data_IF_805085910581
#
_entry.id   IF_805085910581
#
_cell.length_a   1.000
_cell.length_b   1.000
_cell.length_c   1.000
_cell.angle_alpha   90.00
_cell.angle_beta   90.00
_cell.angle_gamma   90.00
#
_symmetry.space_group_name_H-M   'P 1'
#
loop_
_entity.id
_entity.type
_entity.pdbx_description
1 polymer ?
#
# COMPACT_ATOMS: atom_id res chain seq x y z
N UNK A 1 -6.72 9.33 7.29
CA UNK A 1 -6.01 9.06 6.06
C UNK A 1 -7.21 8.29 5.07
N UNK A 2 -7.86 9.14 4.06
CA UNK A 2 -8.35 8.55 2.71
C UNK A 2 -7.27 7.65 2.05
N UNK A 3 -7.81 6.59 1.63
CA UNK A 3 -6.86 4.97 1.23
C UNK A 3 -5.30 4.84 1.92
N UNK A 4 -5.68 5.01 3.34
CA UNK A 4 -4.63 4.09 4.28
C UNK A 4 -5.09 2.56 4.53
N UNK A 5 -4.14 1.96 5.22
CA UNK A 5 -5.07 0.28 5.64
C UNK A 5 -5.59 0.49 7.07
N UNK A 6 -6.91 -0.47 7.34
CA UNK A 6 -7.76 0.22 8.64
C UNK A 6 -6.95 0.48 9.58
N UNK A 7 -5.80 -0.22 9.48
CA UNK A 7 -4.97 -0.38 10.90
C UNK A 7 -3.62 0.32 10.72
N UNK A 8 -3.66 1.72 10.15
CA UNK A 8 -2.43 2.49 9.00
C UNK A 8 -1.90 3.33 10.86
N UNK A 9 -0.81 3.05 11.15
CA UNK A 9 -0.33 3.47 12.51
C UNK A 9 -0.06 5.15 12.04
N UNK A 10 -0.84 5.52 13.33
CA UNK A 10 -1.55 7.29 13.45
C UNK A 10 -0.15 8.06 13.96
N UNK A 11 1.03 7.79 13.79
CA UNK A 11 1.91 8.20 14.83
C UNK A 11 2.72 9.82 14.41
N UNK A 12 3.18 10.41 14.86
CA UNK A 12 3.48 11.66 14.06
C UNK A 12 5.38 11.54 13.77
N UNK A 13 5.64 10.33 14.06
CA UNK A 13 7.17 10.55 14.28
C UNK A 13 7.39 9.31 13.29
N UNK A 14 6.61 8.46 12.70
CA UNK A 14 7.07 7.08 12.02
C UNK A 14 7.43 7.48 10.66
N UNK A 15 8.55 6.58 10.22
CA UNK A 15 8.64 6.89 8.77
C UNK A 15 7.84 5.23 7.92
N UNK A 16 7.33 5.85 6.76
CA UNK A 16 6.84 5.38 5.81
C UNK A 16 7.19 5.26 4.70
N UNK A 17 7.39 4.02 4.22
CA UNK A 17 7.62 4.31 2.50
C UNK A 17 6.31 3.77 1.78
N UNK A 18 6.00 4.05 0.57
CA UNK A 18 5.39 3.78 -0.34
C UNK A 18 5.47 3.82 -2.03
N UNK A 19 5.60 2.63 -2.75
CA UNK A 19 5.74 2.63 -3.53
C UNK A 19 5.15 1.75 -4.78
N UNK A 20 4.84 2.10 -5.62
CA UNK A 20 3.49 1.51 -7.13
C UNK A 20 4.50 1.05 -7.94
N UNK A 21 4.63 0.09 -8.39
CA UNK A 21 5.23 -1.13 -9.17
C UNK A 21 3.81 -1.04 -10.26
N UNK A 22 4.11 -0.38 -11.89
CA UNK A 22 3.16 -0.84 -12.71
C UNK A 22 3.94 -1.46 -14.60
N UNK A 23 2.96 -2.28 -14.88
CA UNK A 23 3.11 -2.59 -16.18
C UNK A 23 2.81 -1.87 -16.94
N UNK A 24 3.90 -1.48 -17.93
CA UNK A 24 3.07 -0.39 -19.16
C UNK A 24 2.51 -1.28 -20.42
N UNK A 25 2.29 -2.43 -20.50
CA UNK A 25 1.57 -3.00 -22.00
C UNK A 25 0.47 -3.75 -20.85
N UNK A 26 -0.18 -4.10 -19.62
CA UNK A 26 -1.10 -4.28 -19.18
C UNK A 26 -1.84 -3.46 -17.93
N UNK A 27 -3.16 -2.47 -17.72
CA UNK A 27 -3.33 -1.52 -16.73
C UNK A 27 -3.04 -1.91 -15.33
N UNK A 28 -2.18 -2.90 -14.85
CA UNK A 28 -1.88 -4.08 -13.83
C UNK A 28 -1.10 -3.38 -12.76
N UNK A 29 -1.07 -2.72 -11.66
CA UNK A 29 -0.58 -1.80 -11.11
C UNK A 29 -0.64 -2.30 -9.67
N UNK A 30 0.39 -3.14 -9.05
CA UNK A 30 0.96 -2.86 -8.02
C UNK A 30 1.22 -2.14 -6.74
N UNK A 31 0.82 -1.83 -4.95
CA UNK A 31 1.47 -0.55 -4.31
C UNK A 31 1.61 -1.46 -3.01
N UNK A 32 2.62 -1.44 -2.82
CA UNK A 32 3.32 -1.53 -1.45
C UNK A 32 3.29 -0.53 -0.28
N UNK A 33 3.24 -1.20 0.79
CA UNK A 33 3.72 0.14 2.00
C UNK A 33 4.02 -0.65 3.12
N UNK A 34 5.16 0.26 3.35
CA UNK A 34 5.65 -0.49 4.71
C UNK A 34 5.59 0.77 5.36
N UNK A 35 5.27 0.37 6.93
CA UNK A 35 4.70 1.28 7.74
C UNK A 35 5.35 1.19 9.39
N UNK A 36 4.92 1.84 10.33
CA UNK A 36 4.96 1.65 11.38
C UNK A 36 6.67 1.78 11.88
N UNK A 37 7.54 2.20 11.57
CA UNK A 37 9.11 2.06 11.35
C UNK A 37 9.68 1.00 10.83
N UNK A 38 8.76 0.53 9.67
CA UNK A 38 9.26 -1.01 8.85
C UNK A 38 8.97 -2.12 9.62
N UNK A 39 8.19 -2.14 10.17
CA UNK A 39 6.94 -3.30 11.18
C UNK A 39 5.93 -3.80 10.25
N UNK A 40 5.28 -3.12 9.76
CA UNK A 40 3.98 -3.98 9.07
C UNK A 40 4.22 -2.99 7.48
N UNK A 41 3.58 -4.57 6.96
CA UNK A 41 3.61 -4.51 5.58
C UNK A 41 2.29 -5.21 4.97
N UNK A 42 1.80 -4.01 3.54
CA UNK A 42 0.90 -3.68 3.02
C UNK A 42 0.94 -3.99 1.79
N UNK A 43 0.32 -4.48 0.73
CA UNK A 43 0.20 -4.72 -0.59
C UNK A 43 -1.28 -4.22 -0.67
N UNK A 44 -1.36 -3.92 -2.24
CA UNK A 44 -2.75 -3.66 -2.48
C UNK A 44 -2.58 -3.71 -4.92
N UNK A 45 -3.68 -4.13 -5.38
CA UNK A 45 -3.33 -4.34 -6.73
C UNK A 45 -4.47 -3.41 -7.32
N UNK A 46 -4.62 -2.58 -8.57
CA UNK A 46 -5.32 -2.20 -9.59
C UNK A 46 -5.91 -3.19 -10.06
N UNK A 47 -7.12 -3.23 -10.50
CA UNK A 47 -7.82 -4.68 -11.63
C UNK A 47 -8.72 -3.53 -12.48
N UNK A 48 -7.82 -2.57 -12.86
CA UNK A 48 -8.29 -1.79 -14.19
C UNK A 48 -9.66 -0.62 -13.94
N UNK A 49 -10.29 -0.75 -13.19
CA UNK A 49 -11.71 0.20 -12.32
C UNK A 49 -11.01 0.10 -11.25
N UNK A 50 -10.47 -0.05 -10.03
CA UNK A 50 -10.17 -0.49 -8.63
C UNK A 50 -9.41 -0.48 -8.02
N UNK A 51 -8.74 -0.07 -6.95
CA UNK A 51 -7.41 -0.34 -5.88
C UNK A 51 -9.11 -1.62 -5.06
N UNK A 52 -7.66 -2.59 -5.09
CA UNK A 52 -7.88 -3.48 -3.88
C UNK A 52 -8.22 -3.20 -2.80
N UNK A 53 -8.78 -3.44 -1.66
CA UNK A 53 -8.33 -3.38 -0.25
C UNK A 53 -6.72 -3.29 0.31
N UNK A 54 -6.33 -2.54 1.14
CA UNK A 54 -5.00 -3.18 1.32
C UNK A 54 -5.11 -4.33 1.78
N UNK A 55 -3.80 -5.56 2.16
CA UNK A 55 -3.73 -7.14 2.63
C UNK A 55 -2.36 -7.00 2.78
N UNK A 56 -2.31 -7.19 4.41
CA UNK A 56 -1.07 -7.51 5.13
C UNK A 56 -0.52 -8.45 4.19
N UNK A 57 0.84 -8.78 3.87
CA UNK A 57 1.61 -9.63 3.34
C UNK A 57 2.56 -10.60 3.88
N UNK A 58 3.43 -9.70 5.46
CA UNK A 58 4.17 -10.05 6.31
C UNK A 58 3.59 -10.30 7.49
#
# INVERSE_FOLDING_TARGET
MLNAPKDFPNSKNQKHILFCIANNTLSHYAQFLIAGNRRKFWIRYYNDQVWSEWTPFI
#
